data_IF_108197216092
#
_entry.id   IF_108197216092
#
_cell.length_a   1.000
_cell.length_b   1.000
_cell.length_c   1.000
_cell.angle_alpha   90.00
_cell.angle_beta   90.00
_cell.angle_gamma   90.00
#
_symmetry.space_group_name_H-M   'P 1'
#
loop_
_entity.id
_entity.type
_entity.pdbx_description
1 polymer ?
#
# COMPACT_ATOMS: atom_id res chain seq x y z
N UNK A 1 34.30 27.74 7.34
CA UNK A 1 34.36 26.63 6.62
C UNK A 1 36.02 26.19 6.94
N UNK A 2 35.91 25.46 7.87
CA UNK A 2 37.40 25.09 8.14
C UNK A 2 37.82 23.57 7.44
N UNK A 3 38.66 24.14 6.65
CA UNK A 3 39.37 23.39 5.51
C UNK A 3 40.10 22.08 5.92
N UNK A 4 40.50 22.32 7.60
CA UNK A 4 41.84 21.39 7.84
C UNK A 4 40.82 19.77 8.67
N UNK A 5 39.67 19.35 8.61
CA UNK A 5 39.10 18.46 9.26
C UNK A 5 39.35 17.19 8.48
N UNK A 6 40.23 16.37 8.60
CA UNK A 6 40.81 14.90 7.68
C UNK A 6 39.57 14.23 8.14
N UNK A 7 39.26 13.55 6.86
CA UNK A 7 38.17 12.48 6.71
C UNK A 7 37.89 11.42 7.55
N UNK A 8 39.29 11.28 8.28
CA UNK A 8 39.05 10.38 10.02
C UNK A 8 38.52 11.06 11.34
N UNK A 9 39.03 12.17 10.98
CA UNK A 9 38.07 13.68 12.00
C UNK A 9 36.47 13.43 11.77
N UNK A 10 36.62 13.56 10.22
CA UNK A 10 34.89 13.32 10.16
C UNK A 10 34.09 11.99 10.59
N UNK A 11 34.31 11.05 10.54
CA UNK A 11 34.44 9.83 10.34
C UNK A 11 33.85 9.53 11.94
N UNK A 12 35.10 9.80 12.70
CA UNK A 12 34.79 9.54 14.18
C UNK A 12 33.76 10.86 14.67
N UNK A 13 33.81 11.77 14.41
CA UNK A 13 32.67 12.78 14.70
C UNK A 13 31.03 11.95 14.40
N UNK A 14 31.00 12.01 13.05
CA UNK A 14 29.69 10.76 12.48
C UNK A 14 29.69 9.75 13.23
N UNK A 15 30.37 8.89 13.60
CA UNK A 15 30.50 7.48 14.16
C UNK A 15 29.89 7.85 15.98
N UNK A 16 30.51 8.64 16.81
CA UNK A 16 30.12 9.31 17.54
C UNK A 16 28.02 9.76 17.46
N UNK A 17 28.34 10.73 16.58
CA UNK A 17 26.86 11.12 16.58
C UNK A 17 26.03 9.91 16.69
N UNK A 18 26.03 9.00 15.76
CA UNK A 18 25.75 8.01 15.39
C UNK A 18 25.44 7.11 16.66
N UNK A 19 26.02 7.05 17.58
CA UNK A 19 26.11 6.15 18.89
C UNK A 19 25.50 6.56 20.01
N UNK A 20 25.35 8.26 19.78
CA UNK A 20 24.44 8.76 20.56
C UNK A 20 22.94 8.93 20.31
N UNK A 21 22.84 8.33 19.03
CA UNK A 21 21.87 8.42 18.33
C UNK A 21 21.23 10.01 17.81
N UNK A 22 22.08 10.56 17.64
CA UNK A 22 21.56 12.06 16.84
C UNK A 22 21.87 11.71 15.74
N UNK A 23 21.12 11.10 14.68
CA UNK A 23 20.95 10.22 13.63
C UNK A 23 21.00 11.63 12.49
N UNK A 24 20.27 13.19 12.77
CA UNK A 24 20.22 14.18 12.07
C UNK A 24 21.84 14.57 12.38
N UNK A 25 22.50 15.06 13.28
CA UNK A 25 24.03 15.17 13.24
C UNK A 25 24.52 14.15 12.42
N UNK A 26 24.55 12.90 12.98
CA UNK A 26 24.95 11.95 12.15
C UNK A 26 25.12 12.48 10.36
N UNK A 27 23.92 12.35 9.83
CA UNK A 27 23.64 12.67 8.46
C UNK A 27 24.47 14.16 7.95
N UNK A 28 24.62 14.69 8.47
CA UNK A 28 25.57 16.13 7.98
C UNK A 28 26.55 16.19 7.72
N UNK A 29 27.56 15.07 9.01
CA UNK A 29 29.00 14.68 9.10
C UNK A 29 29.06 13.71 7.67
N UNK A 30 27.99 12.60 7.64
CA UNK A 30 28.57 11.52 6.53
C UNK A 30 27.79 12.67 5.37
N UNK A 31 27.47 13.66 5.08
CA UNK A 31 27.18 14.00 3.64
C UNK A 31 28.66 14.24 3.44
N UNK A 32 28.78 15.44 4.73
CA UNK A 32 30.64 15.69 4.50
C UNK A 32 31.40 14.49 3.89
N UNK A 33 31.45 13.52 4.72
CA UNK A 33 32.55 12.45 4.19
C UNK A 33 32.11 11.74 3.45
N UNK A 34 30.89 11.70 2.13
CA UNK A 34 30.28 11.09 1.12
C UNK A 34 31.18 12.55 -0.01
N UNK A 35 30.89 13.53 0.57
CA UNK A 35 31.22 14.59 -0.60
C UNK A 35 32.68 14.32 -1.02
N UNK A 36 33.52 13.75 -0.07
CA UNK A 36 35.35 13.52 0.03
C UNK A 36 35.56 12.20 -0.64
N UNK A 37 35.03 11.13 -0.34
CA UNK A 37 34.62 10.01 -0.29
C UNK A 37 33.53 9.19 -0.87
N UNK A 38 33.11 9.28 -2.12
CA UNK A 38 31.79 9.39 -2.83
C UNK A 38 31.57 7.55 -3.28
N UNK A 39 32.54 6.81 -2.77
CA UNK A 39 32.77 5.18 -3.07
C UNK A 39 32.96 4.64 -1.84
N UNK A 40 33.29 5.24 -0.40
CA UNK A 40 33.49 4.43 0.87
C UNK A 40 31.84 3.84 0.84
N UNK A 41 32.47 2.10 0.82
CA UNK A 41 31.30 1.53 1.58
C UNK A 41 30.80 1.33 2.60
N UNK A 42 31.23 1.62 3.77
CA UNK A 42 30.76 1.94 5.09
C UNK A 42 30.57 3.10 5.18
N UNK A 43 30.75 4.12 4.41
CA UNK A 43 30.08 5.89 4.53
C UNK A 43 28.88 5.66 3.81
N UNK A 44 28.87 5.34 2.92
CA UNK A 44 27.22 4.70 2.17
C UNK A 44 26.46 3.91 2.93
N UNK A 45 26.49 2.91 3.66
CA UNK A 45 26.04 2.01 4.14
C UNK A 45 25.32 3.32 5.94
N UNK A 46 26.50 3.76 6.54
CA UNK A 46 26.25 4.13 7.68
C UNK A 46 25.12 5.66 7.15
N UNK A 47 25.30 6.14 5.86
CA UNK A 47 24.81 7.01 5.55
C UNK A 47 23.52 6.26 5.41
N UNK A 48 23.17 6.09 4.96
CA UNK A 48 21.66 5.20 4.52
C UNK A 48 21.17 5.24 5.74
N UNK A 49 21.29 4.24 6.07
CA UNK A 49 20.84 4.02 7.58
C UNK A 49 20.65 5.29 8.43
N UNK A 50 20.98 6.20 8.71
CA UNK A 50 21.04 7.33 9.54
C UNK A 50 19.58 7.93 8.53
N UNK A 51 19.85 8.25 7.47
CA UNK A 51 18.56 8.59 6.84
C UNK A 51 17.83 8.37 6.99
N UNK A 52 17.80 6.68 6.49
CA UNK A 52 16.33 5.91 7.06
C UNK A 52 15.73 6.28 8.32
N UNK A 53 16.64 6.43 9.61
CA UNK A 53 16.18 6.50 11.56
C UNK A 53 16.20 7.74 11.46
N UNK A 54 16.61 9.21 10.61
CA UNK A 54 15.49 10.27 10.57
C UNK A 54 14.54 10.92 9.63
N UNK A 55 13.92 9.36 9.41
CA UNK A 55 12.54 9.51 8.48
C UNK A 55 12.61 9.35 6.92
N UNK A 56 13.79 9.78 6.62
CA UNK A 56 13.97 9.63 5.09
C UNK A 56 14.22 8.01 4.78
N UNK A 57 13.72 7.29 4.36
CA UNK A 57 13.80 5.84 4.29
C UNK A 57 14.20 6.11 2.83
N UNK A 58 13.30 6.68 2.02
CA UNK A 58 13.71 6.72 0.27
C UNK A 58 15.27 6.48 0.24
N UNK A 59 15.24 8.54 0.48
CA UNK A 59 16.92 8.80 0.23
C UNK A 59 17.92 7.57 0.62
N UNK A 60 17.65 6.76 1.94
CA UNK A 60 18.52 6.15 2.57
C UNK A 60 18.93 4.57 1.45
N UNK A 61 17.84 4.32 0.98
CA UNK A 61 17.40 3.06 0.27
C UNK A 61 18.59 3.31 -1.08
N UNK A 62 18.51 4.89 -1.59
CA UNK A 62 19.53 4.66 -2.50
C UNK A 62 20.88 4.61 -2.29
N UNK A 63 21.29 5.11 -1.24
CA UNK A 63 22.53 4.61 -0.72
C UNK A 63 22.78 3.17 -0.24
N UNK A 64 22.14 2.91 0.22
CA UNK A 64 22.44 1.28 1.11
C UNK A 64 22.48 0.47 -0.28
N UNK A 65 21.48 0.84 -1.32
CA UNK A 65 21.65 -0.05 -2.51
C UNK A 65 22.65 0.23 -3.27
N UNK A 66 23.28 1.27 -3.43
CA UNK A 66 24.48 1.64 -4.05
C UNK A 66 25.99 1.03 -3.54
N UNK A 67 25.88 0.23 -1.61
CA UNK A 67 27.22 -0.13 -0.76
C UNK A 67 26.40 -1.63 -1.18
N UNK A 68 25.43 -1.70 -0.85
CA UNK A 68 25.03 -3.39 -1.47
C UNK A 68 25.34 -3.87 -2.94
N UNK A 69 25.61 -2.85 -3.77
CA UNK A 69 26.26 -3.25 -5.08
C UNK A 69 27.42 -4.02 -5.43
N UNK A 70 28.06 -2.87 -4.34
CA UNK A 70 29.69 -2.49 -4.36
C UNK A 70 30.20 -3.79 -3.08
N UNK A 71 29.33 -4.01 -2.34
CA UNK A 71 30.03 -4.96 -1.84
C UNK A 71 28.92 -6.10 -1.51
N UNK A 72 28.31 -7.09 -2.11
CA UNK A 72 27.09 -8.15 -2.50
C UNK A 72 27.25 -9.23 -1.27
N UNK A 73 28.50 -9.58 -0.93
CA UNK A 73 28.76 -10.07 0.02
C UNK A 73 29.07 -10.26 1.16
N UNK A 74 28.39 -8.83 1.54
CA UNK A 74 28.94 -7.94 3.11
C UNK A 74 27.09 -7.93 3.80
N UNK A 75 27.01 -9.44 4.90
CA UNK A 75 25.93 -9.22 5.97
C UNK A 75 25.34 -8.09 6.38
N UNK A 76 26.37 -6.97 6.77
CA UNK A 76 26.01 -5.65 7.22
C UNK A 76 25.20 -4.88 6.59
N UNK A 77 25.74 -5.10 5.45
CA UNK A 77 25.54 -4.27 3.95
C UNK A 77 24.18 -4.76 3.60
N UNK A 78 24.16 -5.61 3.38
CA UNK A 78 22.60 -6.48 2.99
C UNK A 78 21.49 -6.19 3.71
N UNK A 79 22.26 -6.11 5.16
CA UNK A 79 21.21 -5.66 6.15
C UNK A 79 20.68 -4.41 6.19
N UNK A 80 21.49 -3.57 6.11
CA UNK A 80 21.07 -1.89 6.27
C UNK A 80 20.20 -1.62 4.95
N UNK A 81 20.65 -2.17 3.45
CA UNK A 81 19.82 -2.36 2.35
C UNK A 81 18.61 -2.84 2.89
N UNK A 82 18.19 -3.81 3.20
CA UNK A 82 16.77 -4.64 3.82
C UNK A 82 16.12 -3.50 4.56
N UNK A 83 17.04 -2.96 5.63
CA UNK A 83 16.07 -2.11 6.63
C UNK A 83 15.40 -0.95 5.92
N UNK A 84 16.44 -0.50 5.09
CA UNK A 84 16.19 0.40 4.54
C UNK A 84 14.18 0.35 3.89
N UNK A 85 14.39 -0.42 2.95
CA UNK A 85 13.45 -1.16 2.35
C UNK A 85 12.38 -1.49 3.50
N UNK A 86 12.85 -2.00 4.34
CA UNK A 86 11.45 -2.65 5.43
C UNK A 86 10.91 -1.30 6.39
N UNK A 87 11.63 0.27 6.44
CA UNK A 87 11.36 0.89 6.97
C UNK A 87 10.55 1.77 5.56
N UNK A 88 10.81 2.24 4.59
CA UNK A 88 9.68 2.71 3.17
C UNK A 88 8.65 1.40 3.36
N UNK A 89 8.12 0.37 3.41
CA UNK A 89 7.13 -0.74 3.58
C UNK A 89 7.12 -1.36 2.10
N UNK A 90 8.35 -1.30 1.98
CA UNK A 90 8.74 -1.94 0.47
C UNK A 90 9.06 -3.58 0.49
N UNK A 91 8.02 -4.56 1.17
CA UNK A 91 8.66 -5.58 2.26
C UNK A 91 9.14 -6.45 1.23
N UNK A 92 8.51 -6.91 -0.11
CA UNK A 92 8.95 -7.35 -0.66
C UNK A 92 10.06 -7.72 -1.65
N UNK A 93 11.02 -6.37 -1.69
CA UNK A 93 12.07 -6.42 -2.24
C UNK A 93 13.36 -6.39 -0.66
N UNK A 94 12.56 -6.07 0.62
CA UNK A 94 13.34 -6.09 1.69
C UNK A 94 13.72 -7.77 2.05
N UNK A 95 12.63 -8.54 1.80
CA UNK A 95 12.48 -9.72 2.67
C UNK A 95 13.98 -10.68 2.10
N UNK A 96 14.25 -10.52 0.50
CA UNK A 96 15.42 -11.32 -0.41
C UNK A 96 16.97 -10.59 0.48
N UNK A 97 16.92 -9.62 0.67
CA UNK A 97 17.97 -8.48 1.06
C UNK A 97 18.23 -9.36 2.51
N UNK A 98 17.32 -9.32 3.41
CA UNK A 98 17.44 -9.59 4.83
C UNK A 98 17.73 -11.24 4.72
N UNK A 99 17.39 -11.97 4.01
CA UNK A 99 17.73 -13.46 3.35
C UNK A 99 18.99 -13.10 2.59
N UNK A 100 19.56 -12.85 2.26
CA UNK A 100 21.01 -12.42 1.60
C UNK A 100 21.63 -12.42 2.85
N UNK A 101 21.25 -11.39 3.72
CA UNK A 101 22.27 -11.10 5.05
C UNK A 101 22.32 -12.14 5.87
N UNK A 102 21.32 -12.79 6.47
CA UNK A 102 20.97 -14.46 6.90
C UNK A 102 22.18 -15.87 6.36
N UNK A 103 22.09 -16.05 5.19
CA UNK A 103 22.75 -16.43 4.53
C UNK A 103 24.17 -16.29 4.55
N UNK A 104 24.93 -14.79 4.60
CA UNK A 104 26.01 -14.62 4.63
C UNK A 104 26.62 -14.77 6.19
N UNK A 105 25.73 -14.29 7.01
CA UNK A 105 25.89 -14.53 8.44
C UNK A 105 24.64 -14.95 9.21
N UNK A 106 24.31 -16.43 9.72
CA UNK A 106 23.09 -17.21 10.22
C UNK A 106 23.20 -16.36 11.28
N UNK A 107 24.08 -15.97 12.29
CA UNK A 107 23.56 -15.24 13.56
C UNK A 107 23.52 -13.54 13.93
N UNK A 108 23.48 -13.52 12.55
CA UNK A 108 22.72 -11.72 12.17
C UNK A 108 21.88 -11.29 12.82
N UNK A 109 21.46 -11.00 14.41
CA UNK A 109 20.76 -11.22 15.06
C UNK A 109 19.61 -9.61 14.67
N UNK A 110 20.01 -8.64 14.01
CA UNK A 110 19.48 -7.41 13.72
C UNK A 110 18.76 -7.70 12.25
N UNK A 111 19.72 -8.50 11.12
CA UNK A 111 18.72 -9.11 9.98
C UNK A 111 17.55 -10.06 10.29
N UNK A 112 17.95 -11.11 11.23
CA UNK A 112 16.56 -11.64 11.45
C UNK A 112 15.46 -11.03 12.28
N UNK A 113 15.74 -9.91 13.09
CA UNK A 113 14.49 -9.17 13.76
C UNK A 113 14.03 -8.05 12.70
N UNK A 114 14.70 -7.61 11.53
CA UNK A 114 14.48 -7.35 10.70
C UNK A 114 13.65 -8.00 9.40
N UNK A 115 13.93 -9.22 9.33
CA UNK A 115 13.64 -10.24 8.38
C UNK A 115 12.41 -10.63 8.97
N UNK A 116 12.17 -10.70 10.11
CA UNK A 116 10.34 -10.71 11.16
C UNK A 116 9.63 -9.78 11.28
N UNK A 117 10.61 -8.61 10.99
CA UNK A 117 9.47 -7.08 11.09
C UNK A 117 8.90 -7.09 9.62
N UNK A 118 9.58 -7.66 8.52
CA UNK A 118 9.24 -7.28 7.24
C UNK A 118 8.10 -8.31 6.74
N UNK A 119 8.13 -9.94 7.23
CA UNK A 119 7.62 -10.73 7.03
C UNK A 119 6.03 -10.55 8.10
N UNK A 120 6.14 -9.88 8.95
CA UNK A 120 4.94 -9.65 9.90
C UNK A 120 4.04 -8.55 9.25
N UNK A 121 4.68 -7.97 8.78
CA UNK A 121 3.99 -6.12 8.07
C UNK A 121 3.85 -6.48 6.77
N UNK A 122 4.27 -7.55 5.69
CA UNK A 122 3.98 -8.32 4.52
C UNK A 122 2.41 -9.11 4.72
N UNK A 123 2.48 -10.08 5.50
CA UNK A 123 1.33 -11.08 5.95
C UNK A 123 0.13 -10.29 6.35
N UNK A 124 0.15 -8.97 7.24
CA UNK A 124 -0.47 -8.99 7.45
C UNK A 124 -1.23 -8.08 6.75
N UNK A 125 -0.52 -7.15 5.68
CA UNK A 125 -1.06 -6.57 4.89
C UNK A 125 -1.49 -7.79 3.55
N UNK A 126 -1.19 -8.61 3.36
CA UNK A 126 -1.58 -9.59 2.36
C UNK A 126 -2.83 -10.39 2.84
N UNK A 127 -3.35 -10.17 4.46
CA UNK A 127 -4.00 -11.49 5.13
C UNK A 127 -5.79 -11.12 4.35
N UNK A 128 -5.93 -9.82 4.04
CA UNK A 128 -7.12 -10.36 2.66
C UNK A 128 -7.08 -10.77 1.10
N UNK A 129 -6.34 -9.80 0.62
CA UNK A 129 -6.05 -10.30 -0.83
C UNK A 129 -5.06 -11.25 -0.84
N UNK A 130 -4.22 -11.88 -0.01
CA UNK A 130 -3.64 -12.99 -0.53
C UNK A 130 -3.17 -13.85 0.54
N UNK A 131 -4.44 -14.65 1.20
CA UNK A 131 -4.68 -15.20 2.89
C UNK A 131 -3.21 -16.33 2.11
N UNK A 132 -3.01 -17.10 1.24
CA UNK A 132 -1.48 -17.77 1.28
C UNK A 132 -0.45 -17.30 1.27
N UNK A 133 -0.22 -16.05 0.85
CA UNK A 133 1.34 -15.55 1.19
C UNK A 133 1.17 -14.98 2.85
N UNK A 134 0.29 -14.73 3.08
CA UNK A 134 -0.28 -14.14 4.25
C UNK A 134 0.77 -15.13 5.32
N UNK A 135 -0.18 -16.10 4.98
CA UNK A 135 0.21 -17.62 6.48
C UNK A 135 1.33 -17.64 5.58
N UNK A 136 2.26 -18.06 4.83
CA UNK A 136 3.61 -18.49 4.41
C UNK A 136 4.63 -16.92 5.00
N UNK A 137 4.30 -15.47 5.10
CA UNK A 137 4.81 -14.81 5.74
C UNK A 137 5.23 -14.95 7.27
N UNK A 138 3.46 -15.35 7.74
CA UNK A 138 3.80 -15.25 9.22
C UNK A 138 4.01 -16.38 9.60
N UNK A 139 3.95 -17.31 8.75
CA UNK A 139 4.38 -19.14 9.72
C UNK A 139 5.93 -18.97 9.38
N UNK A 140 6.98 -18.34 8.35
CA UNK A 140 8.35 -18.44 8.40
C UNK A 140 8.78 -17.13 9.50
N UNK A 141 8.00 -15.89 9.81
CA UNK A 141 8.07 -15.32 10.83
C UNK A 141 8.28 -16.15 12.04
N UNK A 142 7.25 -16.76 12.50
CA UNK A 142 7.37 -17.45 13.93
C UNK A 142 8.50 -18.49 13.73
N UNK A 143 8.63 -19.65 12.36
CA UNK A 143 9.56 -20.38 12.62
C UNK A 143 11.22 -19.44 12.92
N UNK A 144 11.82 -18.41 12.61
CA UNK A 144 12.78 -18.13 12.45
C UNK A 144 12.90 -17.39 14.27
N UNK A 145 11.92 -17.28 14.66
CA UNK A 145 11.84 -17.03 16.47
C UNK A 145 10.41 -18.07 16.85
N UNK A 146 10.65 -19.49 17.21
CA UNK A 146 9.93 -20.05 17.86
C UNK A 146 9.28 -19.81 19.35
N UNK A 147 9.74 -19.64 19.95
CA UNK A 147 9.53 -18.89 21.26
C UNK A 147 9.04 -17.53 21.63
N UNK A 148 9.12 -16.91 20.34
CA UNK A 148 8.35 -15.25 20.75
C UNK A 148 6.54 -15.84 20.60
N UNK A 149 5.63 -14.88 21.45
CA UNK A 149 4.68 -15.33 22.00
C UNK A 149 4.22 -14.56 20.42
N UNK A 150 4.73 -13.19 20.68
CA UNK A 150 3.74 -12.16 20.28
C UNK A 150 3.74 -12.85 18.23
N UNK A 151 4.30 -13.71 18.13
CA UNK A 151 4.20 -14.07 16.41
C UNK A 151 3.84 -15.51 16.64
N UNK A 152 3.74 -15.78 16.94
CA UNK A 152 3.01 -17.19 17.53
C UNK A 152 1.34 -16.47 17.89
N UNK A 153 1.07 -15.24 18.57
CA UNK A 153 -0.27 -14.99 18.35
C UNK A 153 -0.32 -13.87 17.21
N UNK A 154 0.08 -13.32 16.30
CA UNK A 154 0.03 -13.22 15.10
C UNK A 154 -0.39 -14.03 14.05
N UNK A 155 0.17 -15.24 13.95
CA UNK A 155 -0.68 -16.10 13.63
C UNK A 155 -1.69 -16.97 13.80
N UNK A 156 -1.98 -16.85 14.65
CA UNK A 156 -2.85 -17.62 15.68
C UNK A 156 -4.59 -16.63 15.00
N UNK A 157 -4.40 -15.14 15.40
CA UNK A 157 -5.21 -13.99 15.07
C UNK A 157 -5.54 -14.16 13.68
N UNK A 158 -4.19 -14.25 12.68
CA UNK A 158 -4.73 -14.91 11.01
C UNK A 158 -5.30 -16.01 11.19
N UNK A 159 -5.45 -17.24 11.36
CA UNK A 159 -6.17 -18.37 10.96
C UNK A 159 -7.76 -18.35 11.87
N UNK A 160 -7.52 -17.59 12.81
CA UNK A 160 -9.02 -17.18 13.71
C UNK A 160 -9.79 -16.10 12.58
N UNK A 161 -9.15 -15.30 12.08
CA UNK A 161 -9.48 -14.26 11.49
C UNK A 161 -9.85 -14.38 9.80
N UNK A 162 -9.09 -15.19 9.25
CA UNK A 162 -9.60 -16.09 8.23
C UNK A 162 -10.48 -17.41 8.47
N UNK A 163 -10.93 -17.34 9.16
CA UNK A 163 -11.95 -18.40 9.79
C UNK A 163 -11.24 -19.94 9.67
N UNK A 164 -9.90 -20.14 9.63
CA UNK A 164 -9.47 -21.01 9.35
C UNK A 164 -9.23 -22.13 10.59
N UNK A 165 -10.33 -22.32 11.48
CA UNK A 165 -10.54 -22.98 12.96
C UNK A 165 -9.42 -24.22 13.00
N UNK A 166 -9.40 -25.05 12.29
CA UNK A 166 -8.94 -26.47 12.10
C UNK A 166 -7.68 -26.09 12.25
N UNK A 167 -6.88 -25.53 11.52
CA UNK A 167 -5.55 -25.02 11.64
C UNK A 167 -5.05 -24.26 12.74
N UNK A 168 -6.01 -22.98 12.73
CA UNK A 168 -5.59 -22.43 14.28
C UNK A 168 -5.63 -23.47 15.77
N UNK A 169 -6.08 -24.09 16.00
CA UNK A 169 -6.18 -25.48 17.09
C UNK A 169 -5.29 -26.47 16.61
N UNK A 170 -4.81 -26.92 15.48
CA UNK A 170 -3.54 -27.49 15.27
C UNK A 170 -1.77 -26.98 15.78
N UNK A 171 -2.00 -25.63 15.54
CA UNK A 171 -1.23 -24.78 15.58
C UNK A 171 -1.24 -24.73 16.93
N UNK A 172 -2.03 -24.38 17.71
CA UNK A 172 -1.92 -23.68 19.22
C UNK A 172 -1.62 -25.20 20.16
N UNK A 173 -2.14 -26.98 19.52
CA UNK A 173 -1.23 -27.73 19.93
C UNK A 173 0.04 -28.32 19.81
N UNK A 174 0.45 -27.56 18.51
CA UNK A 174 1.59 -28.22 18.42
C UNK A 174 3.00 -27.04 19.12
N UNK A 175 2.41 -25.78 20.00
CA UNK A 175 3.30 -24.57 20.79
C UNK A 175 3.50 -25.45 22.31
N UNK A 176 4.96 -25.16 22.62
CA UNK A 176 5.53 -25.31 23.95
C UNK A 176 4.43 -24.48 24.47
N UNK A 177 4.26 -25.33 26.02
CA UNK A 177 3.43 -24.49 27.13
C UNK A 177 4.03 -23.15 27.95
N UNK A 178 5.34 -23.55 27.70
CA UNK A 178 6.21 -21.82 28.17
C UNK A 178 5.58 -20.73 27.25
N UNK A 179 5.52 -20.81 25.80
CA UNK A 179 5.17 -19.79 25.08
C UNK A 179 3.73 -19.43 25.05
N UNK A 180 3.22 -20.67 25.65
CA UNK A 180 1.23 -20.36 25.76
C UNK A 180 1.09 -19.35 26.98
N UNK A 181 1.93 -19.52 27.97
CA UNK A 181 1.92 -18.93 28.96
C UNK A 181 1.97 -17.38 28.95
N UNK A 182 2.62 -16.87 28.12
CA UNK A 182 3.75 -15.50 28.14
C UNK A 182 2.14 -14.82 27.34
N UNK A 183 1.91 -13.65 27.65
CA UNK A 183 0.85 -12.46 27.43
C UNK A 183 2.17 -12.06 25.67
N UNK A 184 1.15 -11.54 24.21
CA UNK A 184 -0.23 -11.14 24.41
C UNK A 184 -1.46 -12.88 24.13
N UNK A 185 -0.48 -13.90 23.78
CA UNK A 185 -0.94 -15.17 23.18
C UNK A 185 -1.70 -16.14 24.45
N UNK A 186 -1.03 -15.37 25.63
CA UNK A 186 -2.55 -16.23 26.55
C UNK A 186 -3.81 -15.76 26.64
N UNK A 187 -3.40 -14.45 26.62
CA UNK A 187 -4.96 -13.52 26.93
C UNK A 187 -5.93 -13.73 25.89
N UNK A 188 -5.20 -14.18 24.52
CA UNK A 188 -6.30 -14.72 23.37
C UNK A 188 -6.60 -16.26 23.65
N UNK A 189 -6.02 -16.92 24.22
CA UNK A 189 -5.90 -18.12 24.80
C UNK A 189 -7.11 -18.53 25.25
N UNK A 190 -7.04 -17.66 26.32
CA UNK A 190 -8.08 -17.78 27.75
C UNK A 190 -9.55 -16.75 27.02
N UNK A 191 -9.57 -16.33 25.90
CA UNK A 191 -10.89 -15.68 25.20
C UNK A 191 -11.26 -16.74 23.98
N UNK A 192 -9.70 -17.79 23.37
CA UNK A 192 -11.00 -18.87 22.48
C UNK A 192 -11.00 -19.80 23.58
N UNK A 193 -10.57 -20.29 24.81
CA UNK A 193 -11.40 -21.16 25.34
C UNK A 193 -13.00 -20.84 25.90
N UNK A 194 -12.94 -19.37 26.18
CA UNK A 194 -14.73 -19.29 26.20
C UNK A 194 -15.36 -19.88 24.70
N UNK A 195 -14.91 -19.97 23.46
CA UNK A 195 -16.08 -20.44 22.36
C UNK A 195 -15.92 -22.07 22.65
N UNK A 196 -17.36 -21.92 22.53
CA UNK A 196 -17.76 -24.16 22.66
C UNK A 196 -16.69 -24.43 21.97
N UNK A 197 -16.53 -23.98 20.16
CA UNK A 197 -15.91 -24.76 19.30
C UNK A 197 -14.59 -25.23 19.99
N UNK A 198 -13.79 -23.97 20.37
CA UNK A 198 -12.39 -23.85 20.62
C UNK A 198 -12.33 -24.70 22.00
N UNK A 199 -12.96 -24.30 23.05
CA UNK A 199 -12.79 -25.13 24.59
C UNK A 199 -12.93 -27.05 24.32
N UNK A 200 -13.61 -27.16 23.16
CA UNK A 200 -13.69 -29.11 23.47
C UNK A 200 -12.02 -29.73 22.70
N UNK A 201 -11.56 -28.58 22.17
CA UNK A 201 -10.22 -29.23 21.78
C UNK A 201 -9.22 -28.16 22.38
N UNK A 202 -9.22 -27.45 22.74
CA UNK A 202 -8.39 -26.18 24.10
C UNK A 202 -8.85 -27.17 25.33
N UNK A 203 -7.78 -28.48 25.61
CA UNK A 203 -7.59 -28.58 27.58
C UNK A 203 -6.61 -27.71 27.67
N UNK A 204 -6.52 -26.59 27.78
CA UNK A 204 -5.94 -25.62 28.54
C UNK A 204 -6.32 -25.70 29.89
N UNK A 205 -5.59 -26.35 31.00
CA UNK A 205 -5.04 -26.61 32.55
C UNK A 205 -6.40 -25.49 32.84
N UNK A 206 -7.37 -25.46 33.40
CA UNK A 206 -8.74 -24.67 33.85
C UNK A 206 -8.02 -24.52 35.41
N UNK A 207 -7.17 -23.42 36.04
CA UNK A 207 -6.68 -23.11 37.19
C UNK A 207 -8.37 -22.44 37.72
N UNK A 208 -9.08 -23.10 38.41
CA UNK A 208 -9.76 -22.50 39.56
C UNK A 208 -9.56 -21.26 39.90
N UNK A 209 -9.83 -20.34 40.78
CA UNK A 209 -11.59 -20.43 41.20
C UNK A 209 -12.14 -18.76 41.27
N UNK A 210 -12.91 -18.17 41.54
CA UNK A 210 -13.73 -17.45 41.24
C UNK A 210 -13.71 -15.73 41.55
N UNK A 211 -14.37 -14.62 40.66
CA UNK A 211 -15.04 -13.52 40.95
C UNK A 211 -14.50 -12.64 41.53
N UNK A 212 -13.77 -11.51 40.84
CA UNK A 212 -14.17 -10.09 41.09
C UNK A 212 -15.32 -9.37 40.77
N UNK A 213 -15.71 -7.98 41.18
CA UNK A 213 -16.96 -7.46 40.39
C UNK A 213 -15.96 -6.63 39.36
N UNK A 214 -17.60 -6.20 38.40
CA UNK A 214 -17.31 -5.60 37.39
C UNK A 214 -16.89 -4.03 37.83
N UNK A 215 -15.40 -3.67 37.82
CA UNK A 215 -15.48 -1.83 37.88
C UNK A 215 -15.50 -1.11 36.69
N UNK A 216 -15.75 0.19 36.63
CA UNK A 216 -17.05 0.21 35.99
C UNK A 216 -16.68 0.44 34.42
N UNK A 217 -17.79 0.35 33.55
CA UNK A 217 -18.00 0.71 31.82
C UNK A 217 -16.99 1.95 31.57
N UNK A 218 -15.87 2.13 30.93
CA UNK A 218 -15.18 2.97 29.97
C UNK A 218 -16.23 2.78 29.00
N UNK A 219 -16.30 3.95 27.77
CA UNK A 219 -17.68 4.32 27.53
C UNK A 219 -18.76 3.97 26.63
N UNK A 220 -19.71 3.31 26.82
CA UNK A 220 -21.44 3.27 25.53
C UNK A 220 -20.53 2.77 24.59
N UNK A 221 -20.43 1.29 24.19
CA UNK A 221 -20.62 1.23 22.68
C UNK A 221 -22.56 1.47 22.63
N UNK A 222 -22.64 2.17 21.47
CA UNK A 222 -23.28 2.19 20.96
C UNK A 222 -24.22 1.28 20.29
N UNK A 223 -25.42 1.14 20.78
CA UNK A 223 -26.15 -0.01 20.37
C UNK A 223 -25.94 -0.36 18.49
N UNK A 224 -25.02 -1.66 18.05
CA UNK A 224 -24.95 -1.94 16.76
C UNK A 224 -26.30 -2.11 16.16
N UNK A 225 -26.55 -1.52 14.94
CA UNK A 225 -28.17 -1.32 14.76
C UNK A 225 -28.05 -2.23 13.02
N UNK A 226 -28.88 -3.07 12.98
CA UNK A 226 -28.46 -4.08 11.34
C UNK A 226 -29.81 -2.92 10.40
N UNK A 227 -28.70 -2.55 9.46
CA UNK A 227 -29.80 -1.67 7.97
C UNK A 227 -29.57 -2.81 7.12
N UNK A 228 -31.08 -2.81 6.79
CA UNK A 228 -31.11 -2.88 5.12
C UNK A 228 -29.66 -2.69 3.89
N UNK A 229 -29.07 -3.20 3.45
CA UNK A 229 -28.01 -2.80 2.98
C UNK A 229 -28.59 -2.15 0.89
N UNK A 230 -28.07 -0.89 1.42
CA UNK A 230 -28.92 -0.24 -0.02
C UNK A 230 -28.88 -1.04 -1.45
N UNK A 231 -28.12 -2.10 -1.68
CA UNK A 231 -27.99 -2.91 -3.09
C UNK A 231 -28.97 -3.83 -3.32
N UNK A 232 -28.56 -4.96 -2.43
CA UNK A 232 -29.42 -5.79 -2.05
C UNK A 232 -30.35 -6.50 -1.52
N UNK A 233 -30.35 -5.40 -0.09
CA UNK A 233 -31.62 -5.17 0.52
C UNK A 233 -31.24 -6.30 1.90
N UNK A 234 -30.36 -6.96 1.98
CA UNK A 234 -30.11 -8.18 3.01
C UNK A 234 -29.74 -7.00 4.36
N UNK A 235 -29.88 -7.58 5.83
CA UNK A 235 -29.54 -6.81 6.76
C UNK A 235 -28.13 -6.95 7.10
N UNK A 236 -27.53 -6.31 6.98
CA UNK A 236 -25.93 -5.76 7.66
C UNK A 236 -25.68 -4.91 8.45
N UNK A 237 -24.32 -5.34 9.47
CA UNK A 237 -24.00 -4.27 10.55
C UNK A 237 -23.99 -2.72 10.05
N UNK A 238 -24.06 -2.18 10.98
CA UNK A 238 -24.36 -0.32 10.39
C UNK A 238 -22.85 0.00 10.63
N UNK A 239 -21.77 -0.40 11.02
CA UNK A 239 -20.50 0.10 10.64
C UNK A 239 -19.96 -0.90 9.16
N UNK A 240 -20.39 -1.94 8.76
CA UNK A 240 -20.05 -2.62 7.72
C UNK A 240 -19.48 -2.09 5.91
N UNK A 241 -18.38 -1.67 6.16
CA UNK A 241 -17.45 -1.00 5.19
C UNK A 241 -18.01 -1.54 3.91
N UNK A 242 -17.70 -2.37 3.43
CA UNK A 242 -18.23 -3.65 2.27
C UNK A 242 -19.66 -4.40 2.69
N UNK A 243 -20.76 -4.46 2.14
CA UNK A 243 -21.25 -5.74 1.95
C UNK A 243 -21.19 -7.39 1.95
N UNK A 244 -21.11 -7.97 2.85
CA UNK A 244 -20.67 -9.61 2.42
C UNK A 244 -21.51 -10.08 1.41
N UNK A 245 -22.96 -10.07 1.13
CA UNK A 245 -23.39 -10.93 0.29
C UNK A 245 -23.40 -9.80 -0.95
N UNK A 246 -23.16 -8.62 -1.14
CA UNK A 246 -22.74 -8.17 -2.61
C UNK A 246 -21.71 -7.21 -2.85
N UNK A 247 -20.72 -7.65 -2.29
CA UNK A 247 -19.43 -7.10 -2.11
C UNK A 247 -19.42 -5.50 -2.35
N UNK A 248 -20.62 -4.71 -2.08
CA UNK A 248 -21.09 -3.35 -2.29
C UNK A 248 -20.28 -2.47 -1.34
N UNK A 249 -19.47 -1.32 -1.75
CA UNK A 249 -18.91 -0.30 0.02
C UNK A 249 -20.00 0.49 0.07
N UNK A 250 -19.85 0.36 1.48
CA UNK A 250 -20.96 1.09 2.32
C UNK A 250 -20.28 2.16 3.00
N UNK A 251 -20.34 3.29 2.58
CA UNK A 251 -19.26 4.45 3.77
C UNK A 251 -20.21 3.87 4.83
N UNK A 252 -19.90 3.85 6.18
CA UNK A 252 -19.83 4.06 7.59
C UNK A 252 -19.90 5.40 7.46
N UNK A 253 -21.34 6.00 7.55
CA UNK A 253 -21.84 7.41 7.60
C UNK A 253 -22.63 7.37 9.06
N UNK A 254 -21.70 7.57 10.40
CA UNK A 254 -21.89 9.21 11.19
C UNK A 254 -21.48 10.29 10.28
N UNK A 255 -22.72 10.64 9.92
CA UNK A 255 -23.18 12.27 9.08
C UNK A 255 -21.79 12.76 9.11
N UNK A 256 -21.65 13.29 7.05
CA UNK A 256 -20.97 14.53 6.82
C UNK A 256 -19.82 14.98 7.11
N UNK A 257 -19.44 15.35 6.16
CA UNK A 257 -17.42 15.82 5.40
C UNK A 257 -16.24 15.50 6.17
N UNK A 258 -15.38 16.08 5.24
CA UNK A 258 -13.93 16.10 5.06
C UNK A 258 -13.12 14.42 5.19
N UNK A 259 -12.72 14.17 3.99
CA UNK A 259 -11.16 14.78 4.27
C UNK A 259 -9.62 15.08 5.13
N UNK A 260 -8.75 13.67 4.70
CA UNK A 260 -7.52 13.81 5.34
C UNK A 260 -6.48 12.88 4.61
N UNK A 261 -6.20 13.56 3.50
CA UNK A 261 -5.03 12.96 3.11
C UNK A 261 -4.70 14.36 2.52
N UNK A 262 -2.78 14.26 3.18
CA UNK A 262 -2.30 15.60 3.30
C UNK A 262 -1.53 16.56 2.54
N UNK A 263 -1.94 17.43 2.13
CA UNK A 263 -2.03 18.87 2.04
C UNK A 263 -1.34 18.81 0.25
N UNK A 264 -0.81 17.50 0.40
CA UNK A 264 -0.20 17.34 -1.40
C UNK A 264 -1.13 16.68 -2.03
N UNK A 265 -2.35 16.04 -1.82
CA UNK A 265 -3.08 14.92 -2.58
C UNK A 265 -4.56 15.37 -2.74
N UNK A 266 -5.08 16.06 -2.05
CA UNK A 266 -6.16 16.78 -1.84
C UNK A 266 -6.89 16.96 -3.00
N UNK A 267 -6.12 18.18 -3.42
CA UNK A 267 -6.60 19.22 -4.66
C UNK A 267 -6.56 18.34 -5.91
N UNK A 268 -5.45 17.01 -5.95
CA UNK A 268 -5.00 16.35 -7.41
C UNK A 268 -6.48 15.12 -7.34
N UNK A 269 -7.00 14.85 -6.20
CA UNK A 269 -7.69 13.62 -6.17
C UNK A 269 -9.56 14.02 -6.71
N UNK A 270 -9.51 15.48 -6.38
CA UNK A 270 -10.59 16.45 -6.68
C UNK A 270 -10.59 16.29 -7.84
N UNK A 271 -9.18 16.99 -8.55
CA UNK A 271 -8.98 17.65 -9.85
C UNK A 271 -9.31 16.30 -11.02
N UNK A 272 -8.93 14.85 -10.68
CA UNK A 272 -8.99 13.61 -11.15
C UNK A 272 -10.47 13.43 -11.48
N UNK A 273 -11.53 13.54 -10.12
CA UNK A 273 -12.56 13.71 -9.99
C UNK A 273 -13.43 14.50 -11.45
N UNK A 274 -13.37 15.80 -11.10
CA UNK A 274 -13.67 16.73 -11.43
C UNK A 274 -13.39 16.48 -13.29
N UNK A 275 -11.93 15.84 -13.54
CA UNK A 275 -11.91 16.05 -15.16
C UNK A 275 -12.05 14.75 -15.47
N UNK A 276 -12.59 13.84 -14.58
CA UNK A 276 -13.07 12.71 -15.05
C UNK A 276 -14.46 12.14 -15.66
N UNK A 277 -15.33 13.39 -15.00
CA UNK A 277 -17.00 13.79 -15.01
C UNK A 277 -16.67 14.82 -16.30
N UNK A 278 -15.89 15.60 -16.93
CA UNK A 278 -15.59 16.28 -17.87
C UNK A 278 -15.27 15.99 -19.04
N UNK A 279 -14.62 14.30 -18.63
CA UNK A 279 -14.59 13.99 -19.77
C UNK A 279 -15.10 13.05 -20.81
N UNK A 280 -15.72 12.07 -19.62
CA UNK A 280 -17.37 11.78 -19.84
C UNK A 280 -18.38 12.28 -20.55
N UNK A 281 -18.70 13.47 -20.15
CA UNK A 281 -19.59 14.53 -20.01
C UNK A 281 -19.36 15.03 -21.72
N UNK A 282 -17.90 14.90 -22.32
CA UNK A 282 -17.56 15.74 -23.69
C UNK A 282 -18.02 14.28 -24.35
N UNK A 283 -17.16 13.33 -24.03
CA UNK A 283 -17.72 12.18 -24.66
C UNK A 283 -18.72 11.69 -25.13
N UNK A 284 -19.78 12.23 -24.50
CA UNK A 284 -21.68 12.12 -24.18
C UNK A 284 -21.49 13.01 -25.19
N UNK A 285 -21.57 14.17 -25.09
CA UNK A 285 -21.90 15.41 -26.18
C UNK A 285 -21.72 15.29 -27.68
N UNK A 286 -20.58 14.69 -27.87
CA UNK A 286 -19.96 13.99 -29.50
C UNK A 286 -20.66 13.08 -29.52
N UNK A 287 -20.61 12.15 -28.72
CA UNK A 287 -21.85 10.86 -29.17
C UNK A 287 -22.97 11.11 -29.76
N UNK A 288 -23.88 12.14 -29.06
CA UNK A 288 -25.06 12.87 -29.12
C UNK A 288 -24.88 13.44 -30.23
N UNK A 289 -24.12 13.91 -31.01
CA UNK A 289 -23.91 14.72 -31.67
C UNK A 289 -23.70 13.78 -33.16
N UNK A 290 -23.08 12.54 -33.10
CA UNK A 290 -22.81 12.07 -34.26
C UNK A 290 -24.26 10.61 -34.29
N UNK A 291 -24.57 10.29 -33.72
CA UNK A 291 -25.89 9.23 -33.52
C UNK A 291 -26.68 9.39 -34.23
N UNK A 292 -26.90 10.35 -34.73
CA UNK A 292 -28.32 10.91 -35.46
C UNK A 292 -27.86 10.41 -36.98
N UNK A 293 -26.10 10.90 -37.41
CA UNK A 293 -26.03 10.60 -38.53
C UNK A 293 -25.44 9.16 -38.42
N UNK A 294 -24.93 8.82 -37.69
CA UNK A 294 -24.26 7.17 -37.88
C UNK A 294 -25.64 6.20 -38.04
N UNK A 295 -26.74 6.52 -37.31
CA UNK A 295 -27.86 5.67 -37.64
C UNK A 295 -28.39 6.01 -39.23
N UNK A 296 -28.38 7.32 -40.09
CA UNK A 296 -28.57 7.45 -41.10
C UNK A 296 -28.12 6.19 -41.95
N UNK A 297 -26.93 6.57 -41.58
CA UNK A 297 -25.08 6.05 -42.30
C UNK A 297 -25.03 4.22 -42.31
N UNK A 298 -26.21 4.05 -41.28
CA UNK A 298 -25.94 2.11 -41.31
C UNK A 298 -25.03 2.10 -40.42
N UNK A 299 -24.38 2.80 -39.74
CA UNK A 299 -22.83 2.52 -38.83
C UNK A 299 -21.75 1.54 -40.21
N UNK A 300 -21.88 1.90 -41.67
CA UNK A 300 -20.60 2.23 -42.84
C UNK A 300 -20.20 3.36 -42.88
N UNK A 301 -20.31 4.37 -42.32
CA UNK A 301 -20.07 5.85 -42.62
C UNK A 301 -19.05 5.92 -42.09
N UNK A 302 -18.40 7.54 -42.29
CA UNK A 302 -17.60 8.10 -41.72
C UNK A 302 -17.68 8.59 -40.45
N UNK A 303 -18.95 8.60 -40.14
CA UNK A 303 -19.11 8.96 -39.06
C UNK A 303 -19.71 7.71 -37.46
N UNK A 304 -19.16 6.86 -38.06
CA UNK A 304 -19.00 5.62 -37.29
C UNK A 304 -18.03 5.50 -36.40
N UNK A 305 -16.99 6.15 -37.13
CA UNK A 305 -15.31 5.88 -36.31
C UNK A 305 -15.58 7.03 -35.11
N UNK A 306 -15.89 7.76 -35.16
CA UNK A 306 -16.25 9.10 -34.73
C UNK A 306 -17.23 8.66 -33.32
N UNK A 307 -18.33 7.76 -33.29
CA UNK A 307 -19.61 6.94 -32.69
C UNK A 307 -18.84 5.83 -32.10
N UNK A 308 -17.99 5.15 -32.27
CA UNK A 308 -17.16 4.34 -31.67
C UNK A 308 -15.97 4.45 -30.79
N UNK A 309 -15.18 5.69 -30.84
CA UNK A 309 -14.51 6.49 -30.32
C UNK A 309 -15.11 7.21 -28.79
N UNK A 310 -16.27 7.73 -29.12
CA UNK A 310 -17.20 8.74 -27.98
C UNK A 310 -17.44 7.42 -27.09
N UNK A 311 -17.99 6.16 -27.68
CA UNK A 311 -18.31 5.18 -26.95
C UNK A 311 -17.45 4.52 -25.95
N UNK A 312 -15.95 4.10 -26.33
CA UNK A 312 -15.00 3.95 -25.70
C UNK A 312 -14.17 4.44 -25.16
N UNK A 313 -14.60 6.13 -25.08
CA UNK A 313 -14.17 6.99 -23.74
C UNK A 313 -15.18 7.33 -23.07
N UNK A 314 -16.34 6.87 -23.07
CA UNK A 314 -17.22 6.90 -22.34
C UNK A 314 -16.72 5.68 -20.99
N UNK A 315 -16.67 4.52 -21.74
CA UNK A 315 -16.07 3.42 -21.07
C UNK A 315 -14.84 3.54 -20.49
N UNK A 316 -14.42 4.06 -20.48
CA UNK A 316 -12.94 3.82 -20.19
C UNK A 316 -12.85 5.48 -18.80
N UNK A 317 -13.60 6.49 -19.05
CA UNK A 317 -14.18 7.44 -18.37
C UNK A 317 -14.42 7.13 -17.13
N UNK A 318 -15.80 6.24 -17.33
CA UNK A 318 -16.05 5.27 -15.89
C UNK A 318 -15.40 4.44 -15.35
N UNK A 319 -14.12 3.44 -16.11
CA UNK A 319 -13.38 3.16 -15.78
C UNK A 319 -12.23 3.71 -14.13
N UNK A 320 -11.90 4.72 -14.90
CA UNK A 320 -11.07 5.60 -14.45
C UNK A 320 -11.57 6.61 -13.21
N UNK A 321 -13.28 6.89 -12.91
CA UNK A 321 -13.73 7.03 -11.59
C UNK A 321 -14.28 6.14 -11.01
N UNK A 322 -13.72 5.23 -11.28
CA UNK A 322 -14.08 3.50 -10.40
C UNK A 322 -12.80 3.47 -9.82
N UNK A 323 -11.26 3.94 -10.18
CA UNK A 323 -10.24 3.13 -9.86
C UNK A 323 -9.72 2.24 -10.38
N UNK A 324 -9.81 1.96 -10.94
CA UNK A 324 -9.54 -0.03 -11.49
C UNK A 324 -8.07 0.51 -11.71
N UNK A 325 -7.26 -0.23 -11.28
CA UNK A 325 -5.66 0.11 -10.96
C UNK A 325 -5.04 -0.44 -12.41
N UNK A 326 -5.68 -1.37 -13.12
CA UNK A 326 -5.15 -1.94 -14.44
C UNK A 326 -5.84 -0.95 -15.60
N UNK A 327 -6.93 -0.13 -15.33
CA UNK A 327 -7.61 0.75 -16.32
C UNK A 327 -6.67 1.85 -16.29
N UNK A 328 -5.75 2.20 -15.87
CA UNK A 328 -5.07 3.66 -15.54
C UNK A 328 -3.85 3.52 -16.34
N UNK A 329 -3.44 2.34 -16.85
CA UNK A 329 -2.24 1.97 -18.43
C UNK A 329 -3.35 2.32 -19.34
N UNK A 330 -4.24 1.67 -19.49
CA UNK A 330 -5.23 1.70 -20.95
C UNK A 330 -6.02 3.49 -20.77
N UNK A 331 -5.83 3.75 -19.80
CA UNK A 331 -7.11 5.19 -19.74
C UNK A 331 -5.83 6.19 -20.82
N UNK A 332 -4.23 6.30 -19.97
CA UNK A 332 -2.92 6.57 -20.78
C UNK A 332 -3.34 6.86 -22.12
N UNK A 333 -3.42 5.53 -22.11
CA UNK A 333 -3.07 4.80 -24.17
C UNK A 333 -3.92 5.47 -24.72
N UNK A 334 -5.30 6.01 -23.94
CA UNK A 334 -6.46 6.47 -24.87
C UNK A 334 -6.68 7.84 -24.48
N UNK A 335 -5.62 8.84 -23.70
CA UNK A 335 -5.70 9.80 -23.98
C UNK A 335 -5.00 10.00 -24.91
N UNK A 336 -4.25 9.24 -25.46
CA UNK A 336 -3.06 9.74 -26.13
C UNK A 336 -3.62 9.46 -27.75
N UNK A 337 -4.46 8.63 -27.82
CA UNK A 337 -5.71 8.25 -29.09
C UNK A 337 -6.33 9.45 -29.06
N UNK A 338 -7.04 10.24 -28.19
CA UNK A 338 -8.11 11.16 -27.89
C UNK A 338 -7.04 12.23 -28.47
N UNK A 339 -6.00 12.96 -28.40
CA UNK A 339 -4.98 13.94 -28.71
C UNK A 339 -4.61 13.50 -29.98
N UNK A 340 -4.50 12.26 -30.47
CA UNK A 340 -4.35 11.90 -32.54
C UNK A 340 -5.29 12.27 -32.97
N UNK A 341 -6.59 11.77 -32.55
CA UNK A 341 -8.14 11.80 -33.15
C UNK A 341 -8.65 12.75 -33.57
N UNK A 342 -8.66 13.81 -32.13
CA UNK A 342 -9.46 15.54 -31.91
C UNK A 342 -8.40 16.11 -32.59
N UNK A 343 -7.29 16.00 -32.70
CA UNK A 343 -6.74 16.56 -33.70
C UNK A 343 -6.47 16.83 -35.26
N UNK A 344 -6.99 15.44 -35.67
CA UNK A 344 -7.28 15.16 -36.91
C UNK A 344 -8.91 15.68 -36.93
N UNK A 345 -9.64 15.36 -36.06
CA UNK A 345 -11.02 16.33 -36.56
C UNK A 345 -11.50 17.34 -36.49
N UNK A 346 -10.26 18.13 -35.51
CA UNK A 346 -10.20 20.06 -35.75
C UNK A 346 -10.15 20.49 -37.48
N UNK A 347 -9.02 19.61 -38.19
CA UNK A 347 -8.85 20.11 -39.71
C UNK A 347 -10.22 19.31 -40.49
N UNK A 348 -10.55 18.42 -40.07
CA UNK A 348 -12.32 18.13 -41.08
C UNK A 348 -13.33 19.31 -40.73
N UNK A 349 -13.72 19.60 -39.37
CA UNK A 349 -14.15 20.22 -38.99
C UNK A 349 -14.26 22.07 -39.17
N UNK A 350 -12.85 22.01 -39.68
CA UNK A 350 -12.95 23.45 -39.94
C UNK A 350 -13.22 23.19 -41.67
N UNK A 351 -12.81 22.01 -42.51
CA UNK A 351 -13.11 22.42 -44.18
C UNK A 351 -14.52 22.65 -44.18
N UNK A 352 -15.25 21.82 -43.08
CA UNK A 352 -16.89 21.65 -42.87
C UNK A 352 -17.51 23.20 -42.50
N UNK A 353 -17.13 23.93 -42.24
CA UNK A 353 -17.10 25.06 -41.56
C UNK A 353 -18.23 25.03 -39.93
N UNK A 354 -17.83 24.01 -39.26
CA UNK A 354 -18.86 23.16 -38.13
C UNK A 354 -17.64 23.67 -36.85
N UNK A 355 -18.26 25.14 -36.97
CA UNK A 355 -17.27 26.00 -35.39
C UNK A 355 -17.66 25.10 -34.07
N UNK A 356 -18.75 24.43 -34.44
CA UNK A 356 -19.09 23.87 -32.67
C UNK A 356 -18.27 22.23 -32.45
N UNK A 357 -17.98 21.62 -33.63
CA UNK A 357 -17.32 20.51 -33.84
C UNK A 357 -16.04 21.01 -33.07
N UNK A 358 -15.07 21.74 -33.90
CA UNK A 358 -14.11 22.20 -33.66
C UNK A 358 -13.85 22.46 -32.17
N UNK A 359 -14.55 23.40 -31.47
CA UNK A 359 -14.43 23.62 -30.00
C UNK A 359 -14.55 22.65 -29.49
N UNK A 360 -15.04 21.57 -29.96
CA UNK A 360 -15.68 20.51 -28.60
C UNK A 360 -13.90 19.88 -28.94
N UNK A 361 -13.53 19.27 -30.22
CA UNK A 361 -11.89 18.69 -30.37
C UNK A 361 -11.21 19.60 -29.58
N UNK A 362 -11.10 20.56 -29.95
CA UNK A 362 -9.82 21.31 -29.01
C UNK A 362 -10.29 21.49 -27.55
N UNK A 363 -11.51 21.30 -26.90
CA UNK A 363 -11.73 20.90 -25.43
C UNK A 363 -11.34 19.62 -24.86
N UNK A 364 -11.71 18.44 -25.62
CA UNK A 364 -11.10 17.31 -25.79
C UNK A 364 -10.04 17.00 -25.43
N UNK A 365 -8.80 17.71 -26.47
CA UNK A 365 -7.73 17.96 -26.24
C UNK A 365 -6.78 18.25 -24.98
N UNK A 366 -7.80 19.53 -24.27
CA UNK A 366 -7.10 19.70 -22.78
C UNK A 366 -7.30 19.16 -21.70
N UNK A 367 -8.56 18.47 -21.83
CA UNK A 367 -9.10 17.52 -20.67
C UNK A 367 -7.88 16.15 -21.22
N UNK A 368 -8.09 16.12 -21.82
CA UNK A 368 -6.95 14.95 -22.16
C UNK A 368 -5.49 14.91 -21.92
N UNK A 369 -4.59 16.10 -21.98
CA UNK A 369 -3.61 16.66 -21.64
C UNK A 369 -3.66 16.27 -20.30
N UNK A 370 -4.05 17.25 -19.45
CA UNK A 370 -4.49 17.33 -17.94
C UNK A 370 -4.92 16.05 -17.48
N UNK A 371 -5.43 14.84 -17.82
CA UNK A 371 -5.62 13.77 -17.27
C UNK A 371 -4.01 12.71 -17.45
N UNK A 372 -3.83 13.08 -18.44
CA UNK A 372 -2.13 12.35 -19.18
C UNK A 372 -1.24 12.51 -17.62
N UNK A 373 -1.26 13.94 -16.91
CA UNK A 373 -0.50 14.65 -16.51
C UNK A 373 -1.24 14.06 -15.20
N UNK A 374 -2.41 13.98 -14.64
CA UNK A 374 -2.56 13.42 -13.15
C UNK A 374 -2.50 11.84 -13.48
N UNK A 375 -3.04 11.26 -14.51
CA UNK A 375 -2.11 9.61 -14.49
C UNK A 375 -0.48 9.65 -13.99
N UNK A 376 0.06 10.04 -14.53
CA UNK A 376 1.36 10.04 -14.50
C UNK A 376 1.47 10.11 -13.00
N UNK A 377 1.15 11.18 -12.36
CA UNK A 377 1.42 11.83 -11.10
C UNK A 377 0.88 10.93 -10.05
N UNK A 378 -0.11 10.31 -10.31
CA UNK A 378 -0.81 9.49 -9.25
C UNK A 378 -0.53 8.25 -9.60
N UNK A 379 -0.10 7.17 -10.55
CA UNK A 379 0.62 6.16 -10.72
C UNK A 379 2.56 6.23 -10.20
N UNK A 380 2.85 7.72 -9.90
CA UNK A 380 4.63 7.74 -9.78
C UNK A 380 5.38 7.25 -10.90
N UNK A 381 5.36 7.72 -12.22
CA UNK A 381 5.87 7.22 -13.45
C UNK A 381 5.95 9.13 -14.01
#
# INVERSE_FOLDING_TARGET
MDLNTSPQELKAKADDLYAKQDYAGAVVEYRKLLDLMPTSVPVLKSFGLALTLTGQPEEGIQFCAKAATMQPADADVRYAYGYALGAANHFGEAIPELDAALNLQPNHIPARQGLIYCLMNAGQAAASPNPVFAEQCLTRAHKLDTKNAHLANSLLEFYVGTQQKGKAIKFVQSLDDSVKSQSPLKDQLDRLSQDPEFSTHLKVAAASKPSAPPSPAAPTSQAIKQVPCPNCKQMIMDYAAICPHCNFRIRATGTFAGMDTGPKHEWQEIAYTIMSIIWIALAGLDLARVLPTAMKEGFSGPSTFSFIVACVQILIGFGVLFRQEWLAFIAKIFCYLTLLTSGYMIMISWGFKDGLGAALHALQITVAMFMVYLINYVIGD
#
